data_IF_408305532284
#
_entry.id   IF_408305532284
#
_cell.length_a   1.000
_cell.length_b   1.000
_cell.length_c   1.000
_cell.angle_alpha   90.00
_cell.angle_beta   90.00
_cell.angle_gamma   90.00
#
_symmetry.space_group_name_H-M   'P 1'
#
loop_
_entity.id
_entity.type
_entity.pdbx_description
1 polymer ?
#
# COMPACT_ATOMS: atom_id res chain seq x y z
N UNK A 1 -13.23 2.24 0.23
CA UNK A 1 -12.34 1.47 -0.72
C UNK A 1 -13.03 2.00 -2.06
N UNK A 2 -11.87 1.87 -2.96
CA UNK A 2 -12.46 1.99 -4.15
C UNK A 2 -12.06 0.90 -5.21
N UNK A 3 -12.65 0.41 -6.08
CA UNK A 3 -11.97 -0.89 -6.69
C UNK A 3 -12.26 -0.56 -8.39
N UNK A 4 -10.66 -0.06 -9.05
CA UNK A 4 -11.08 -0.25 -10.18
C UNK A 4 -11.03 -1.33 -11.69
N UNK A 5 -12.15 -2.01 -11.78
CA UNK A 5 -11.51 -2.94 -13.11
C UNK A 5 -11.33 -3.19 -14.62
N UNK A 6 -10.78 -1.30 -14.86
CA UNK A 6 -10.28 -0.86 -16.06
C UNK A 6 -11.32 -0.09 -16.70
N UNK A 7 -12.94 -0.38 -16.42
CA UNK A 7 -13.72 0.64 -17.21
C UNK A 7 -14.17 1.91 -16.05
N UNK A 8 -14.41 1.59 -15.18
CA UNK A 8 -15.07 2.73 -13.85
C UNK A 8 -14.60 2.22 -12.39
N UNK A 9 -14.33 2.82 -11.93
CA UNK A 9 -14.10 2.80 -10.59
C UNK A 9 -15.88 2.37 -9.48
N UNK A 10 -15.80 1.20 -8.14
CA UNK A 10 -17.20 1.08 -7.64
C UNK A 10 -16.74 1.21 -6.40
N UNK A 11 -17.27 2.26 -5.49
CA UNK A 11 -17.64 1.94 -4.24
C UNK A 11 -17.36 0.71 -3.39
N UNK A 12 -16.54 0.45 -2.84
CA UNK A 12 -16.69 -1.24 -1.70
C UNK A 12 -16.96 -0.22 -0.42
N UNK A 13 -18.20 -0.54 0.18
CA UNK A 13 -18.36 0.20 1.56
C UNK A 13 -18.02 -1.26 2.33
N UNK A 14 -17.76 -1.32 3.36
CA UNK A 14 -17.71 -2.54 4.63
C UNK A 14 -18.61 -1.88 5.74
N UNK A 15 -19.68 -2.39 5.78
CA UNK A 15 -20.95 -2.06 6.93
C UNK A 15 -20.18 -2.40 8.07
N UNK A 16 -20.66 -1.74 8.94
CA UNK A 16 -20.27 -2.14 10.56
C UNK A 16 -20.61 -3.79 11.14
N UNK A 17 -19.61 -4.30 11.73
CA UNK A 17 -20.14 -6.04 11.88
C UNK A 17 -19.86 -7.04 10.86
N UNK A 18 -19.53 -6.58 9.61
CA UNK A 18 -19.15 -7.54 8.64
C UNK A 18 -17.60 -8.52 9.15
N UNK A 19 -16.43 -7.98 10.03
CA UNK A 19 -15.65 -8.35 10.39
C UNK A 19 -14.29 -7.94 9.44
N UNK A 20 -14.87 -7.26 8.40
CA UNK A 20 -13.77 -6.94 7.26
C UNK A 20 -12.73 -6.14 7.89
N UNK A 21 -11.48 -6.00 7.76
CA UNK A 21 -9.94 -5.58 8.30
C UNK A 21 -9.93 -4.46 6.90
N UNK A 22 -10.61 -3.62 6.50
CA UNK A 22 -10.14 -2.65 5.34
C UNK A 22 -8.39 -2.82 5.23
N UNK A 23 -8.05 -2.17 5.76
CA UNK A 23 -6.21 -1.66 6.25
C UNK A 23 -5.59 -2.64 5.52
N UNK A 24 -5.14 -3.87 5.39
CA UNK A 24 -4.70 -4.91 4.94
C UNK A 24 -4.53 -4.71 3.50
N UNK A 25 -5.26 -4.08 2.57
CA UNK A 25 -5.38 -3.86 1.27
C UNK A 25 -4.90 -2.82 1.25
N UNK A 26 -3.87 -2.64 -0.04
CA UNK A 26 -2.98 -1.36 -0.41
C UNK A 26 -3.23 -0.84 -1.75
N UNK A 27 -2.88 -0.01 -1.89
CA UNK A 27 -3.35 0.79 -3.75
C UNK A 27 -2.49 -0.15 -4.11
N UNK A 28 -2.78 -0.90 -5.38
CA UNK A 28 -2.25 -1.56 -6.32
C UNK A 28 -2.06 -2.97 -6.26
N UNK A 29 -3.51 -3.63 -5.03
CA UNK A 29 -3.62 -4.59 -4.85
C UNK A 29 -4.60 -5.28 -5.48
N UNK A 30 -4.21 -6.14 -6.34
CA UNK A 30 -5.69 -6.90 -7.64
C UNK A 30 -6.35 -7.47 -6.46
N UNK A 31 -7.63 -7.22 -6.11
CA UNK A 31 -8.35 -7.92 -5.37
C UNK A 31 -9.57 -8.33 -6.30
N UNK A 32 -10.31 -9.54 -6.04
CA UNK A 32 -11.74 -10.13 -6.50
C UNK A 32 -12.80 -9.70 -5.11
N UNK A 33 -13.88 -9.01 -5.07
CA UNK A 33 -14.87 -8.89 -4.39
C UNK A 33 -15.97 -9.53 -4.66
N UNK A 34 -16.91 -10.37 -3.89
CA UNK A 34 -18.26 -10.15 -4.00
C UNK A 34 -19.14 -9.09 -2.74
N UNK A 35 -20.51 -8.88 -3.25
CA UNK A 35 -21.27 -8.61 -2.28
C UNK A 35 -22.36 -8.48 -2.85
N UNK A 36 -23.29 -7.75 -2.14
CA UNK A 36 -24.33 -6.58 -2.53
C UNK A 36 -24.17 -5.51 -3.12
N UNK A 37 -25.15 -5.15 -4.18
CA UNK A 37 -25.28 -4.32 -4.82
C UNK A 37 -26.43 -3.18 -3.93
N UNK A 38 -25.89 -2.10 -3.29
CA UNK A 38 -26.41 -1.31 -2.77
C UNK A 38 -26.53 0.45 -3.49
N UNK A 39 -27.53 0.26 -3.91
CA UNK A 39 -27.85 2.35 -4.29
C UNK A 39 -27.73 2.69 -3.30
N UNK A 40 -27.44 4.32 -3.96
CA UNK A 40 -26.91 5.52 -2.77
C UNK A 40 -27.57 6.90 -4.00
N UNK A 41 -27.82 8.08 -3.29
CA UNK A 41 -28.17 9.01 -4.08
C UNK A 41 -27.32 9.39 -5.14
N UNK A 42 -26.21 8.87 -5.28
CA UNK A 42 -25.09 9.22 -5.91
C UNK A 42 -24.56 8.11 -7.02
N UNK A 43 -25.38 6.89 -6.91
CA UNK A 43 -24.92 5.61 -7.73
C UNK A 43 -25.04 4.40 -6.74
N UNK A 44 -23.75 3.59 -7.40
CA UNK A 44 -24.07 2.44 -6.78
C UNK A 44 -22.72 1.67 -5.90
N UNK A 45 -22.81 0.79 -5.16
CA UNK A 45 -22.08 0.57 -4.15
C UNK A 45 -21.81 -1.06 -4.41
N UNK A 46 -20.76 -1.76 -3.70
CA UNK A 46 -20.56 -3.14 -3.73
C UNK A 46 -20.90 -2.87 -1.78
N UNK A 47 -21.43 -3.74 -1.35
CA UNK A 47 -21.46 -4.45 0.24
C UNK A 47 -21.10 -6.04 0.33
N UNK A 48 -19.93 -5.82 0.48
CA UNK A 48 -19.30 -7.72 1.10
C UNK A 48 -20.28 -7.31 2.42
N UNK A 49 -20.19 -8.97 2.51
CA UNK A 49 -20.95 -9.10 4.00
C UNK A 49 -19.87 -10.28 5.04
N UNK A 50 -19.15 -10.60 4.23
CA UNK A 50 -17.60 -10.95 5.30
C UNK A 50 -16.30 -11.11 4.91
N UNK A 51 -15.29 -11.34 5.51
CA UNK A 51 -13.91 -11.17 5.00
C UNK A 51 -13.65 -12.29 3.89
N UNK A 52 -14.55 -12.93 3.64
CA UNK A 52 -14.48 -14.67 2.79
C UNK A 52 -14.85 -13.48 1.30
N UNK A 53 -15.49 -12.67 1.43
CA UNK A 53 -16.30 -11.88 0.07
C UNK A 53 -14.84 -11.49 -0.37
N UNK A 54 -13.69 -11.24 0.18
CA UNK A 54 -12.76 -10.65 -1.03
C UNK A 54 -11.58 -11.79 -0.56
N UNK A 55 -11.06 -11.85 -1.56
CA UNK A 55 -9.44 -12.51 -2.00
C UNK A 55 -8.80 -11.93 -2.68
N UNK A 56 -7.48 -11.64 -2.40
CA UNK A 56 -6.53 -10.63 -2.85
C UNK A 56 -5.60 -11.76 -3.79
N UNK A 57 -5.67 -11.17 -5.31
CA UNK A 57 -4.97 -12.06 -6.22
C UNK A 57 -3.72 -12.16 -6.81
N UNK A 58 -3.40 -10.60 -6.16
CA UNK A 58 -2.18 -10.08 -6.43
C UNK A 58 -1.85 -8.69 -6.32
N UNK A 59 -0.75 -8.11 -6.72
CA UNK A 59 -0.37 -6.60 -6.73
C UNK A 59 0.28 -6.42 -8.28
N UNK A 60 -0.17 -5.21 -8.63
CA UNK A 60 -0.30 -4.69 -9.83
C UNK A 60 1.82 -4.83 -9.90
N UNK A 61 2.15 -4.69 -11.12
CA UNK A 61 3.63 -5.22 -11.46
C UNK A 61 4.30 -3.73 -10.87
N UNK A 62 3.52 -2.56 -11.75
CA UNK A 62 4.22 -1.44 -11.36
C UNK A 62 4.42 -0.63 -9.89
N UNK A 63 3.55 -1.42 -9.15
CA UNK A 63 3.79 -0.85 -7.94
C UNK A 63 4.90 -2.03 -7.01
N UNK A 64 4.88 -3.10 -7.36
CA UNK A 64 5.77 -3.62 -6.50
C UNK A 64 7.13 -2.50 -7.40
N UNK A 65 7.65 -3.04 -8.46
CA UNK A 65 8.69 -1.57 -8.99
C UNK A 65 9.24 -0.82 -8.32
N UNK A 66 8.44 0.15 -8.12
CA UNK A 66 8.04 1.49 -7.47
C UNK A 66 8.54 1.36 -5.67
N UNK A 67 7.79 0.10 -5.16
CA UNK A 67 8.04 -0.37 -3.41
C UNK A 67 9.61 -0.61 -3.44
N UNK A 68 10.21 -1.72 -4.64
CA UNK A 68 11.53 -1.91 -4.51
C UNK A 68 12.58 -0.98 -4.80
N UNK A 69 12.19 0.10 -5.68
CA UNK A 69 12.88 0.98 -6.06
C UNK A 69 13.03 2.03 -4.93
N UNK A 70 12.23 2.49 -4.39
CA UNK A 70 12.01 3.20 -3.12
C UNK A 70 12.38 2.49 -1.45
N UNK A 71 13.08 0.99 -1.95
CA UNK A 71 12.96 0.66 -0.51
C UNK A 71 14.87 0.97 -1.23
N UNK A 72 14.95 0.40 -2.38
CA UNK A 72 17.04 0.74 -2.39
C UNK A 72 17.37 1.86 -2.16
N UNK A 73 16.57 2.90 -2.74
CA UNK A 73 16.99 4.46 -2.45
C UNK A 73 17.29 4.39 -1.08
N UNK A 74 16.29 4.33 -0.03
CA UNK A 74 15.94 4.66 1.28
C UNK A 74 17.60 4.05 1.90
N UNK A 75 17.77 2.48 1.38
CA UNK A 75 18.63 1.79 2.31
C UNK A 75 20.33 2.22 1.87
N UNK A 76 19.81 3.00 0.70
CA UNK A 76 21.24 3.63 0.10
C UNK A 76 21.75 5.01 0.75
N UNK A 77 20.54 5.53 0.89
CA UNK A 77 20.80 6.78 1.62
C UNK A 77 21.07 6.51 2.93
N UNK A 78 20.58 6.07 3.47
CA UNK A 78 20.98 5.30 5.07
C UNK A 78 22.54 4.57 5.22
N UNK A 79 23.34 4.05 3.86
CA UNK A 79 24.63 3.75 4.04
C UNK A 79 25.24 4.47 3.61
N UNK A 80 25.18 5.86 2.97
CA UNK A 80 25.70 7.24 2.59
C UNK A 80 25.85 8.03 4.03
N UNK A 81 24.96 8.18 4.94
CA UNK A 81 24.65 8.88 6.20
C UNK A 81 25.54 8.20 7.38
N UNK A 82 25.40 6.95 7.40
CA UNK A 82 26.38 5.93 7.68
C UNK A 82 28.19 6.15 7.83
N UNK A 83 28.57 6.23 6.17
CA UNK A 83 29.90 5.99 6.22
C UNK A 83 30.13 7.53 6.12
N UNK A 84 29.21 8.51 5.65
CA UNK A 84 29.75 10.01 6.31
C UNK A 84 29.70 10.07 7.54
N UNK A 85 29.37 9.97 8.53
CA UNK A 85 29.12 9.86 9.97
C UNK A 85 31.12 9.12 10.44
N UNK A 86 30.71 8.20 10.05
CA UNK A 86 32.37 7.24 10.64
C UNK A 86 33.27 8.39 9.77
N UNK A 87 33.39 8.58 8.73
CA UNK A 87 34.26 9.40 7.95
C UNK A 87 35.06 10.84 8.62
N UNK A 88 33.83 11.43 9.07
CA UNK A 88 33.84 13.15 9.94
C UNK A 88 34.07 12.83 11.13
N UNK A 89 33.52 11.37 11.81
CA UNK A 89 33.72 11.45 13.09
C UNK A 89 35.93 11.00 13.28
N UNK A 90 36.03 9.79 12.11
CA UNK A 90 37.57 9.77 12.09
C UNK A 90 38.53 10.84 11.77
N UNK A 91 38.53 11.58 10.96
CA UNK A 91 38.74 13.26 10.76
C UNK A 91 38.58 14.14 11.64
N UNK A 92 37.82 14.27 12.50
CA UNK A 92 37.44 14.88 13.66
C UNK A 92 38.67 14.63 14.90
N UNK A 93 38.88 13.54 14.83
CA UNK A 93 39.94 13.04 15.75
C UNK A 93 41.17 13.11 15.70
N UNK A 94 41.41 13.10 14.38
CA UNK A 94 42.78 12.95 13.51
C UNK A 94 43.03 14.57 13.60
N UNK A 95 42.24 15.31 13.12
CA UNK A 95 42.43 17.07 13.38
C UNK A 95 42.45 17.55 14.84
N UNK A 96 41.43 17.31 15.25
CA UNK A 96 41.50 17.51 16.79
C UNK A 96 42.53 16.81 17.88
N UNK A 97 43.40 16.43 17.50
CA UNK A 97 44.53 15.98 18.11
C UNK A 97 45.94 16.99 18.31
#
# INVERSE_FOLDING_TARGET
MYLDDGTDEVKVYFQKGTGITPNIYHLGDLIKITGIVGQTKTGYRILPRSPHDMIKTGVVEDVIVERETAAEESNKEIAEKYLTATAGGLTAILVGL
#
